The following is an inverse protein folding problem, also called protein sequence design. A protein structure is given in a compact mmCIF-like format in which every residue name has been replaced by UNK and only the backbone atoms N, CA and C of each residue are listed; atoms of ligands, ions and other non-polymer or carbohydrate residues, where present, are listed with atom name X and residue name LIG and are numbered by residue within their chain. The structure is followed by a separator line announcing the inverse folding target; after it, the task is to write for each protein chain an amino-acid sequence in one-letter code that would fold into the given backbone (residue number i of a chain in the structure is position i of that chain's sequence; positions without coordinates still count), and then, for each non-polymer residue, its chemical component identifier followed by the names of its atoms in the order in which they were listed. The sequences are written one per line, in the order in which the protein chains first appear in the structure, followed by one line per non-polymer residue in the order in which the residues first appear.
data_IF_244093592948
#
_entry.id   IF_244093592948
#
_cell.length_a   1.000
_cell.length_b   1.000
_cell.length_c   1.000
_cell.angle_alpha   90.00
_cell.angle_beta   90.00
_cell.angle_gamma   90.00
#
_symmetry.space_group_name_H-M   'P 1'
#
loop_
_entity.id
_entity.type
_entity.pdbx_description
1 polymer ?
#
# COMPACT_ATOMS: atom_id res chain seq x y z
N UNK A 1 -18.57 -27.86 1.43
CA UNK A 1 -17.93 -27.31 2.25
C UNK A 1 -17.40 -26.53 2.20
N UNK A 2 -17.93 -25.07 1.48
CA UNK A 2 -17.22 -23.98 0.55
C UNK A 2 -17.35 -22.55 0.95
N UNK A 3 -18.40 -22.26 2.31
CA UNK A 3 -18.84 -21.11 2.34
C UNK A 3 -18.41 -20.55 3.51
N UNK A 4 -17.30 -21.12 4.17
CA UNK A 4 -16.83 -20.70 5.59
C UNK A 4 -15.60 -20.61 5.49
N UNK A 5 -14.85 -20.31 4.41
CA UNK A 5 -13.62 -19.80 4.16
C UNK A 5 -13.64 -18.29 4.09
N UNK A 6 -14.55 -17.76 3.63
CA UNK A 6 -14.91 -16.34 2.94
C UNK A 6 -15.26 -15.37 3.98
N UNK A 7 -15.49 -16.17 5.32
CA UNK A 7 -16.63 -15.07 6.13
C UNK A 7 -15.61 -15.19 7.87
N UNK A 8 -14.94 -15.60 7.68
CA UNK A 8 -13.93 -15.79 9.10
C UNK A 8 -12.54 -15.48 8.63
N UNK A 9 -12.04 -15.69 7.40
CA UNK A 9 -10.79 -14.85 7.83
C UNK A 9 -10.33 -13.92 7.85
N UNK A 10 -10.13 -13.44 8.83
CA UNK A 10 -9.35 -11.94 9.42
C UNK A 10 -8.56 -11.96 8.46
N UNK A 11 -8.14 -10.73 7.64
CA UNK A 11 -7.52 -10.08 6.79
C UNK A 11 -5.82 -10.36 7.40
N UNK A 12 -5.18 -10.91 6.21
CA UNK A 12 -3.66 -11.36 7.15
C UNK A 12 -2.87 -9.86 7.80
N UNK A 13 -3.22 -10.18 8.93
CA UNK A 13 -2.42 -9.12 9.96
C UNK A 13 -2.88 -7.72 9.71
N UNK A 14 -4.32 -7.98 10.12
CA UNK A 14 -5.74 -7.48 10.64
C UNK A 14 -6.06 -7.74 11.91
N UNK A 15 -7.05 -6.71 12.23
CA UNK A 15 -8.01 -7.11 13.28
C UNK A 15 -9.72 -7.25 12.36
N UNK A 16 -9.81 -7.45 11.40
CA UNK A 16 -11.37 -7.13 10.65
C UNK A 16 -11.17 -8.52 9.49
N UNK A 17 -12.47 -8.66 9.60
CA UNK A 17 -12.60 -9.66 8.28
C UNK A 17 -12.95 -8.85 6.78
N UNK A 18 -12.57 -9.87 6.41
CA UNK A 18 -12.91 -9.36 4.91
C UNK A 18 -14.71 -8.40 5.08
N UNK A 19 -15.68 -9.06 5.29
CA UNK A 19 -16.86 -8.26 5.32
C UNK A 19 -16.90 -7.21 5.99
N UNK A 20 -16.32 -6.95 7.17
CA UNK A 20 -16.63 -6.30 8.01
C UNK A 20 -15.82 -5.05 6.69
N UNK A 21 -14.58 -5.25 6.01
CA UNK A 21 -13.82 -4.25 5.74
C UNK A 21 -14.61 -3.68 3.98
N UNK A 22 -15.44 -4.73 3.70
CA UNK A 22 -16.03 -4.42 2.43
C UNK A 22 -17.16 -3.73 2.92
N UNK A 23 -18.24 -3.68 3.82
CA UNK A 23 -19.08 -3.14 4.75
C UNK A 23 -18.56 -1.50 5.07
N UNK A 24 -17.36 -1.22 5.63
CA UNK A 24 -16.87 0.03 5.22
C UNK A 24 -16.89 0.49 4.12
N UNK A 25 -16.31 -0.03 3.34
CA UNK A 25 -15.96 0.43 2.01
C UNK A 25 -17.15 1.10 1.06
N UNK A 26 -18.52 -0.08 1.01
CA UNK A 26 -20.07 0.03 0.79
C UNK A 26 -20.29 1.62 2.02
N UNK A 27 -20.37 1.78 2.67
CA UNK A 27 -20.86 2.72 4.23
C UNK A 27 -19.81 3.85 3.59
N UNK A 28 -18.68 4.16 3.57
CA UNK A 28 -18.15 5.11 2.54
C UNK A 28 -18.77 5.56 1.35
N UNK A 29 -18.64 4.58 0.59
CA UNK A 29 -19.32 4.86 -0.50
C UNK A 29 -20.53 5.74 -0.95
N UNK A 30 -21.75 4.72 -0.07
CA UNK A 30 -22.74 5.49 -0.26
C UNK A 30 -22.65 6.88 0.05
N UNK A 31 -21.85 7.23 1.35
CA UNK A 31 -22.22 8.25 2.44
C UNK A 31 -21.85 9.47 1.70
N UNK A 32 -20.23 8.84 1.46
CA UNK A 32 -19.05 10.52 0.68
C UNK A 32 -18.85 10.58 -0.19
N UNK A 33 -19.27 9.61 -1.06
CA UNK A 33 -17.74 9.12 -2.71
C UNK A 33 -19.03 8.73 -3.40
N UNK A 34 -20.61 8.51 -3.40
CA UNK A 34 -21.36 8.36 -4.50
C UNK A 34 -21.15 9.03 -5.48
N UNK A 35 -20.75 10.24 -5.05
CA UNK A 35 -20.93 11.28 -7.21
C UNK A 35 -19.95 10.73 -7.43
N UNK A 36 -18.82 10.61 -6.55
CA UNK A 36 -17.64 10.27 -7.47
C UNK A 36 -17.43 8.86 -8.40
N UNK A 37 -17.88 8.09 -7.88
CA UNK A 37 -17.69 6.53 -7.95
C UNK A 37 -19.18 6.78 -9.16
N UNK A 38 -20.20 7.71 -9.46
CA UNK A 38 -21.00 7.47 -10.46
C UNK A 38 -20.55 8.20 -11.73
N UNK A 39 -19.45 9.08 -11.37
CA UNK A 39 -18.44 9.36 -12.02
C UNK A 39 -17.79 9.05 -13.17
N UNK A 40 -17.20 8.01 -12.53
CA UNK A 40 -16.02 7.18 -12.77
C UNK A 40 -14.50 7.51 -12.14
N UNK A 41 -14.78 8.46 -11.43
CA UNK A 41 -13.13 9.36 -10.68
C UNK A 41 -12.81 7.98 -9.89
N UNK A 42 -13.08 7.20 -9.18
CA UNK A 42 -12.76 6.02 -8.23
C UNK A 42 -12.37 5.08 -9.30
N UNK A 43 -11.65 4.26 -9.10
CA UNK A 43 -11.02 2.88 -9.58
C UNK A 43 -11.17 2.33 -8.92
N UNK A 44 -11.48 2.07 -7.32
CA UNK A 44 -12.13 1.33 -6.22
C UNK A 44 -11.15 0.67 -6.08
N UNK A 45 -11.27 -1.22 -6.53
CA UNK A 45 -10.96 -2.28 -5.95
C UNK A 45 -9.46 -2.58 -6.67
N UNK A 46 -8.28 -2.19 -6.77
CA UNK A 46 -6.97 -2.12 -7.16
C UNK A 46 -5.81 -2.57 -6.16
N UNK A 47 -5.00 -3.76 -6.45
CA UNK A 47 -4.01 -4.30 -5.00
C UNK A 47 -2.82 -3.23 -5.46
N UNK A 48 -2.27 -2.85 -4.56
CA UNK A 48 -0.89 -2.01 -4.86
C UNK A 48 0.04 -2.63 -5.92
N UNK A 49 0.47 -3.87 -6.57
CA UNK A 49 0.85 -4.22 -8.04
C UNK A 49 0.37 -4.13 -9.16
N UNK A 50 -0.91 -3.94 -9.12
CA UNK A 50 -1.54 -3.52 -10.09
C UNK A 50 -1.46 -1.77 -10.72
N UNK A 51 -1.64 -1.60 -9.64
CA UNK A 51 -1.09 0.23 -9.62
C UNK A 51 0.06 0.58 -9.80
N UNK A 52 1.14 -0.65 -9.20
CA UNK A 52 2.23 -0.49 -9.84
C UNK A 52 2.37 -0.38 -11.78
N UNK A 53 1.89 -1.72 -12.09
CA UNK A 53 1.91 -1.86 -13.19
C UNK A 53 0.93 -0.52 -14.22
N UNK A 54 -0.09 0.36 -13.76
CA UNK A 54 -1.09 1.15 -14.27
C UNK A 54 -0.10 2.24 -14.15
N UNK A 55 0.60 2.05 -12.99
CA UNK A 55 1.13 4.08 -13.30
C UNK A 55 1.92 4.34 -13.35
N UNK A 56 3.35 3.34 -13.75
CA UNK A 56 4.34 2.86 -14.45
C UNK A 56 4.67 3.49 -15.30
N UNK A 57 4.00 4.05 -16.23
CA UNK A 57 4.32 4.24 -17.53
C UNK A 57 3.67 5.34 -17.66
N UNK A 58 2.85 6.08 -16.81
CA UNK A 58 2.14 7.53 -16.91
C UNK A 58 3.35 9.04 -16.56
N UNK A 59 2.89 9.79 -16.88
CA UNK A 59 3.60 11.00 -16.65
C UNK A 59 3.60 11.29 -14.91
N UNK A 60 4.35 11.77 -14.35
CA UNK A 60 4.49 12.43 -13.08
C UNK A 60 3.34 13.52 -12.52
N UNK A 61 2.73 13.11 -11.67
CA UNK A 61 1.33 13.75 -11.39
C UNK A 61 -0.14 13.02 -11.82
N UNK A 62 0.15 11.78 -12.40
CA UNK A 62 -0.97 10.84 -12.77
C UNK A 62 -1.16 9.99 -11.45
N UNK A 63 -2.70 10.23 -10.69
CA UNK A 63 -3.07 9.82 -10.13
C UNK A 63 -4.65 8.80 -9.68
N UNK A 64 -4.53 7.97 -9.14
CA UNK A 64 -5.89 7.41 -9.02
C UNK A 64 -6.18 7.02 -7.43
N UNK A 65 -7.62 7.30 -7.38
CA UNK A 65 -8.48 6.85 -6.41
C UNK A 65 -8.73 5.35 -6.23
N UNK A 66 -8.59 4.79 -4.84
CA UNK A 66 -8.44 3.03 -4.93
C UNK A 66 -9.08 2.77 -3.07
N UNK A 67 -9.99 1.54 -2.80
CA UNK A 67 -9.81 1.95 -1.57
C UNK A 67 -8.67 0.81 -1.16
N UNK A 68 -8.50 1.64 0.40
CA UNK A 68 -7.55 1.09 1.38
C UNK A 68 -7.87 -0.67 1.52
N UNK A 69 -6.83 -1.32 1.58
CA UNK A 69 -6.64 -2.66 1.83
C UNK A 69 -6.29 -2.91 3.30
N UNK A 70 -5.89 -1.75 3.51
CA UNK A 70 -5.46 -1.67 4.74
C UNK A 70 -6.31 -0.99 6.30
N UNK A 71 -6.82 -0.11 5.35
CA UNK A 71 -8.00 0.73 6.74
C UNK A 71 -9.24 0.49 6.08
N UNK A 72 -9.91 0.01 7.67
CA UNK A 72 -11.16 -0.92 7.49
C UNK A 72 -12.12 0.81 6.45
N UNK A 73 -12.62 0.45 5.49
CA UNK A 73 -14.12 1.93 5.09
C UNK A 73 -12.63 2.82 4.77
N UNK A 74 -12.10 2.81 4.07
CA UNK A 74 -10.70 3.80 3.70
C UNK A 74 -11.02 3.81 2.23
N UNK A 75 -10.39 4.92 2.06
CA UNK A 75 -10.15 5.77 0.68
C UNK A 75 -8.50 6.26 0.16
N UNK A 76 -7.62 5.79 -0.62
CA UNK A 76 -6.23 6.21 -0.63
C UNK A 76 -6.06 6.55 -2.18
N UNK A 77 -5.37 7.64 -2.22
CA UNK A 77 -4.71 8.15 -3.63
C UNK A 77 -3.28 7.77 -3.53
N UNK A 78 -2.78 6.83 -5.17
CA UNK A 78 -1.85 6.46 -5.43
C UNK A 78 -1.53 7.38 -6.88
N UNK A 79 0.09 7.60 -6.94
CA UNK A 79 0.11 9.04 -7.53
C UNK A 79 2.03 8.26 -7.67
N UNK A 80 1.99 8.84 -9.27
CA UNK A 80 3.56 9.31 -9.87
C UNK A 80 4.37 10.26 -9.08
N UNK A 81 4.83 10.17 -8.76
CA UNK A 81 5.76 10.94 -7.89
C UNK A 81 7.53 11.38 -7.58
N UNK A 82 8.08 12.08 -8.20
CA UNK A 82 9.77 12.33 -7.92
C UNK A 82 10.23 11.48 -7.10
N UNK A 83 11.23 11.30 -7.27
CA UNK A 83 12.08 10.30 -6.26
C UNK A 83 13.54 11.19 -5.70
N UNK A 84 13.72 11.37 -4.68
CA UNK A 84 15.21 11.80 -3.92
C UNK A 84 16.38 11.61 -4.90
N UNK A 85 16.05 10.49 -5.67
CA UNK A 85 17.45 10.16 -6.47
C UNK A 85 17.37 10.73 -8.95
N UNK A 86 15.93 11.48 -8.61
CA UNK A 86 15.55 12.18 -9.12
C UNK A 86 14.99 11.09 -10.48
N UNK A 87 14.45 10.13 -10.24
CA UNK A 87 13.53 9.02 -10.73
C UNK A 87 12.11 9.40 -10.61
N UNK A 88 11.35 8.36 -10.68
CA UNK A 88 9.50 8.54 -11.07
C UNK A 88 9.38 7.57 -9.98
N UNK A 89 8.97 7.56 -8.80
CA UNK A 89 8.68 6.45 -7.86
C UNK A 89 6.81 6.40 -7.61
N UNK A 90 6.19 5.42 -7.65
CA UNK A 90 4.58 5.36 -7.13
C UNK A 90 4.28 5.59 -5.45
N UNK A 91 3.96 6.40 -5.13
CA UNK A 91 3.72 6.80 -4.09
C UNK A 91 1.99 6.67 -3.19
N UNK A 92 1.92 6.33 -2.37
CA UNK A 92 0.73 6.33 -1.96
C UNK A 92 0.38 6.79 -0.74
N UNK A 93 -0.32 8.24 -0.57
CA UNK A 93 -1.17 9.04 0.36
C UNK A 93 -2.17 8.46 1.57
N UNK A 94 -2.08 8.81 2.42
CA UNK A 94 -2.75 8.22 4.01
C UNK A 94 -4.38 8.30 3.25
N UNK A 95 -4.92 6.48 3.19
CA UNK A 95 -6.10 6.39 3.18
C UNK A 95 -6.88 7.59 4.01
N UNK A 96 -7.76 8.50 3.26
CA UNK A 96 -8.96 9.19 4.01
C UNK A 96 -9.85 8.63 4.41
N UNK A 97 -10.78 7.85 6.27
CA UNK A 97 -11.80 7.36 6.50
C UNK A 97 -13.15 8.54 6.20
N UNK A 98 -14.06 7.43 6.68
CA UNK A 98 -15.40 8.63 6.26
C UNK A 98 -14.96 9.64 7.60
N UNK A 99 -14.39 9.17 8.80
CA UNK A 99 -14.61 10.85 10.11
C UNK A 99 -13.53 11.41 9.20
N UNK A 100 -12.62 11.64 8.54
CA UNK A 100 -12.19 12.54 7.94
C UNK A 100 -12.93 13.03 6.79
N UNK A 101 -13.26 12.75 6.06
CA UNK A 101 -14.32 13.09 5.12
C UNK A 101 -15.61 13.92 5.47
N UNK A 102 -16.10 13.32 6.42
CA UNK A 102 -17.12 14.71 7.36
C UNK A 102 -16.55 15.55 7.45
N UNK A 103 -15.10 15.49 8.13
CA UNK A 103 -14.83 17.11 8.20
C UNK A 103 -14.59 17.45 7.07
N UNK A 104 -14.12 17.20 6.05
CA UNK A 104 -13.80 18.11 4.74
C UNK A 104 -13.60 16.86 3.69
N UNK A 105 -15.03 17.45 3.01
CA UNK A 105 -15.51 16.48 1.82
C UNK A 105 -13.97 16.10 0.60
N UNK A 106 -14.09 14.89 0.35
CA UNK A 106 -12.96 14.58 -0.67
C UNK A 106 -12.18 15.15 -1.92
N UNK A 107 -13.41 15.91 -2.14
CA UNK A 107 -12.70 17.32 -3.52
C UNK A 107 -11.82 18.45 -3.35
N UNK A 108 -11.85 18.98 -1.47
CA UNK A 108 -11.12 19.94 -1.03
C UNK A 108 -9.60 18.91 -1.00
N UNK A 109 -9.93 18.19 -0.62
CA UNK A 109 -8.46 17.15 0.01
C UNK A 109 -8.09 16.94 -1.07
N UNK A 110 -8.50 17.07 -1.86
CA UNK A 110 -7.74 16.65 -3.45
C UNK A 110 -6.97 18.04 -3.75
N UNK A 111 -8.25 19.17 -3.57
CA UNK A 111 -7.40 19.82 -3.76
C UNK A 111 -6.54 21.04 -3.65
N UNK A 112 -5.93 20.59 -2.53
CA UNK A 112 -4.89 20.95 -1.31
C UNK A 112 -3.69 20.17 -1.62
N UNK A 113 -3.93 18.63 -2.45
CA UNK A 113 -2.99 17.99 -2.58
C UNK A 113 -2.09 18.42 -3.70
N UNK A 114 -0.79 19.25 -4.08
CA UNK A 114 -0.09 19.88 -5.02
C UNK A 114 1.02 19.08 -5.81
N UNK A 115 1.01 17.52 -5.25
CA UNK A 115 2.04 16.65 -6.14
C UNK A 115 1.27 15.67 -7.17
N UNK A 116 -0.41 16.13 -6.97
CA UNK A 116 -1.29 15.72 -8.05
C UNK A 116 -1.71 16.60 -9.32
N UNK A 117 -2.06 16.09 -10.30
CA UNK A 117 -2.27 16.84 -11.00
C UNK A 117 -3.88 16.35 -12.27
N UNK A 118 -3.21 15.17 -12.45
CA UNK A 118 -4.00 14.12 -13.37
C UNK A 118 -4.70 13.11 -13.10
N UNK A 119 -5.83 12.65 -12.93
CA UNK A 119 -6.82 11.24 -12.61
C UNK A 119 -5.90 10.63 -14.09
N UNK A 120 -6.02 9.30 -13.73
CA UNK A 120 -5.48 8.50 -14.75
C UNK A 120 -7.14 8.15 -15.62
N UNK A 121 -7.14 7.98 -17.03
CA UNK A 121 -6.10 7.97 -17.58
C UNK A 121 -5.26 9.31 -18.30
N UNK A 122 -5.99 10.11 -18.41
CA UNK A 122 -5.69 11.54 -18.53
C UNK A 122 -6.71 12.72 -18.52
N UNK A 123 -6.96 12.63 -17.39
CA UNK A 123 -8.17 13.67 -16.87
C UNK A 123 -7.23 14.68 -15.95
N UNK A 124 -7.58 16.31 -16.48
CA UNK A 124 -6.97 17.40 -15.45
C UNK A 124 -7.31 17.34 -14.08
N UNK A 125 -6.91 17.09 -13.27
CA UNK A 125 -7.32 17.26 -11.92
C UNK A 125 -8.38 18.84 -11.39
N UNK A 126 -8.19 19.37 -11.62
CA UNK A 126 -9.29 20.62 -11.49
C UNK A 126 -10.56 20.98 -12.41
N UNK A 127 -10.43 20.03 -13.76
CA UNK A 127 -11.36 19.78 -14.31
C UNK A 127 -12.80 18.97 -13.92
N UNK A 128 -12.06 17.58 -13.71
CA UNK A 128 -12.81 17.09 -12.74
C UNK A 128 -13.76 16.60 -11.46
N UNK A 129 -12.36 17.39 -10.65
CA UNK A 129 -12.84 17.78 -9.59
C UNK A 129 -13.18 18.94 -9.21
N UNK A 130 -13.48 19.58 -10.18
CA UNK A 130 -14.15 21.28 -9.73
C UNK A 130 -15.31 21.67 -9.15
N UNK A 131 -16.45 20.62 -9.51
CA UNK A 131 -17.88 20.35 -9.23
C UNK A 131 -17.83 20.22 -7.75
N UNK A 132 -16.78 19.40 -7.34
CA UNK A 132 -16.69 19.12 -5.94
C UNK A 132 -15.52 20.08 -4.85
N UNK A 133 -15.23 20.85 -5.29
CA UNK A 133 -14.64 22.55 -4.61
C UNK A 133 -15.84 22.74 -4.16
N UNK A 134 -16.01 22.80 -3.15
CA UNK A 134 -16.80 24.24 -2.07
C UNK A 134 -16.20 25.29 -2.59
N UNK A 135 -17.37 26.11 -2.61
CA UNK A 135 -17.11 27.44 -2.73
C UNK A 135 -17.64 28.10 -1.55
N UNK A 136 -16.50 28.88 -1.41
CA UNK A 136 -16.66 29.59 0.64
C UNK A 136 -17.63 30.88 -0.37
N UNK A 137 -18.73 30.95 0.34
CA UNK A 137 -19.52 31.74 0.40
C UNK A 137 -19.02 33.29 0.48
N UNK A 138 -19.15 34.02 0.16
CA UNK A 138 -18.67 35.42 0.29
C UNK A 138 -18.77 36.15 1.74
N UNK A 139 -18.54 36.02 2.54
CA UNK A 139 -18.64 36.36 4.35
C UNK A 139 -19.28 37.74 4.04
N UNK A 140 -20.44 37.86 4.45
CA UNK A 140 -20.81 39.54 4.79
C UNK A 140 -20.41 39.98 6.04
N UNK A 141 -19.81 39.47 6.65
CA UNK A 141 -19.76 39.89 7.81
C UNK A 141 -18.22 40.28 8.58
N UNK A 142 -17.13 40.63 7.23
CA UNK A 142 -15.98 40.78 7.30
C UNK A 142 -14.64 40.04 8.34
N UNK A 143 -15.32 38.65 8.92
CA UNK A 143 -14.13 38.18 9.53
C UNK A 143 -13.43 36.85 8.24
N UNK A 144 -12.25 36.97 8.11
CA UNK A 144 -11.48 36.24 7.39
C UNK A 144 -11.91 34.94 7.57
N UNK A 145 -12.52 33.93 6.75
CA UNK A 145 -12.75 32.26 7.15
C UNK A 145 -11.15 32.30 7.14
N UNK A 146 -10.96 31.08 8.34
CA UNK A 146 -9.31 29.67 7.86
C UNK A 146 -9.46 29.10 7.19
N UNK A 147 -9.19 28.17 6.45
CA UNK A 147 -9.02 27.38 5.15
C UNK A 147 -8.44 26.27 6.41
N UNK A 148 -8.19 24.92 6.26
CA UNK A 148 -7.23 23.83 7.31
C UNK A 148 -7.03 23.35 5.54
N UNK A 149 -5.63 23.25 5.41
CA UNK A 149 -5.03 22.27 4.12
C UNK A 149 -4.36 21.39 4.62
N UNK A 150 -4.41 20.03 3.40
CA UNK A 150 -4.32 18.92 3.58
C UNK A 150 -2.65 19.24 2.77
N UNK A 151 -1.82 18.58 3.26
CA UNK A 151 -0.58 18.72 3.36
C UNK A 151 0.33 17.34 3.92
N UNK A 152 0.99 16.87 2.36
CA UNK A 152 1.65 15.75 1.93
C UNK A 152 3.09 16.51 1.85
N UNK A 153 3.70 15.83 3.42
CA UNK A 153 5.23 15.73 3.05
C UNK A 153 5.80 14.88 2.39
N UNK A 154 6.92 14.58 1.78
CA UNK A 154 7.03 13.80 1.02
C UNK A 154 8.70 12.98 1.78
N UNK A 155 9.04 13.64 3.14
CA UNK A 155 9.99 13.38 3.52
C UNK A 155 9.67 12.31 5.06
N UNK A 156 8.33 12.02 4.83
CA UNK A 156 8.09 11.01 6.31
C UNK A 156 7.73 9.41 5.47
N UNK A 157 8.50 9.14 4.49
CA UNK A 157 7.92 7.91 3.51
C UNK A 157 8.67 7.11 4.34
N UNK A 158 9.42 6.71 5.37
CA UNK A 158 10.14 6.22 6.14
C UNK A 158 10.03 6.08 7.56
N UNK A 159 10.27 4.66 8.33
CA UNK A 159 10.37 4.31 9.29
C UNK A 159 8.81 4.17 10.39
N UNK A 160 8.13 3.11 10.03
CA UNK A 160 7.56 2.55 11.15
C UNK A 160 8.57 2.36 12.07
N UNK A 161 8.56 2.92 13.35
CA UNK A 161 9.09 2.68 14.36
C UNK A 161 7.89 2.74 15.61
N UNK A 162 7.63 1.68 16.07
CA UNK A 162 6.50 1.05 17.14
C UNK A 162 7.16 2.34 18.57
N UNK A 163 6.52 2.82 19.25
CA UNK A 163 6.67 3.14 20.62
C UNK A 163 6.89 1.74 21.50
N UNK A 164 8.35 1.82 21.58
CA UNK A 164 8.47 1.11 23.32
C UNK A 164 8.62 1.91 24.11
N UNK A 165 7.23 1.57 24.70
CA UNK A 165 7.25 1.75 26.36
C UNK A 165 8.56 1.27 27.20
N UNK A 166 9.24 2.14 27.56
CA UNK A 166 10.34 1.82 28.96
C UNK A 166 9.89 1.57 30.17
N UNK A 167 9.48 1.50 31.06
CA UNK A 167 9.68 1.64 32.43
C UNK A 167 10.88 1.97 33.05
N UNK A 168 11.08 3.03 33.71
CA UNK A 168 12.30 3.36 34.80
C UNK A 168 12.64 2.55 35.40
N UNK A 169 13.95 2.21 36.22
CA UNK A 169 14.81 1.88 36.89
C UNK A 169 16.02 2.68 37.43
N UNK A 170 16.00 3.39 38.45
CA UNK A 170 17.58 4.09 38.43
C UNK A 170 17.43 3.53 40.16
N UNK A 171 18.60 2.85 40.46
CA UNK A 171 19.79 3.06 41.59
C UNK A 171 20.64 2.37 41.39
N UNK A 172 22.15 2.85 41.53
CA UNK A 172 23.02 2.80 41.99
C UNK A 172 24.13 1.90 43.42
N UNK A 173 25.17 1.67 43.19
CA UNK A 173 26.59 2.01 42.65
C UNK A 173 27.59 0.73 42.95
N UNK A 174 28.39 0.82 42.37
CA UNK A 174 30.29 0.90 42.36
C UNK A 174 30.74 -0.79 42.98
N UNK A 175 31.58 -1.36 42.27
CA UNK A 175 33.11 -1.68 42.85
C UNK A 175 33.98 -2.17 41.70
N UNK A 176 35.23 -1.81 42.01
CA UNK A 176 36.18 -2.35 40.50
C UNK A 176 37.14 -3.36 41.31
N UNK A 177 37.55 -4.24 40.31
CA UNK A 177 39.12 -5.28 40.62
C UNK A 177 39.59 -5.67 40.04
N UNK A 178 40.29 -5.61 39.27
CA UNK A 178 42.13 -6.07 38.98
C UNK A 178 42.11 -7.45 38.22
N UNK A 179 43.12 -7.29 36.96
CA UNK A 179 43.81 -7.96 36.97
C UNK A 179 44.13 -9.32 36.21
N UNK A 180 44.58 -9.29 34.73
CA UNK A 180 45.66 -10.50 33.80
C UNK A 180 46.18 -11.55 34.54
N UNK A 181 47.12 -12.58 33.90
CA UNK A 181 47.43 -12.67 32.33
C UNK A 181 46.42 -13.51 31.15
N UNK A 182 47.12 -13.93 30.22
CA UNK A 182 46.99 -14.62 29.13
C UNK A 182 47.83 -16.16 29.57
N UNK A 183 47.60 -17.25 29.13
CA UNK A 183 48.28 -18.24 29.07
C UNK A 183 47.92 -18.87 27.67
N UNK A 184 49.07 -18.87 26.63
CA UNK A 184 48.70 -19.48 25.47
C UNK A 184 48.61 -21.33 25.97
N UNK A 185 48.32 -21.92 24.83
CA UNK A 185 48.36 -23.67 25.17
C UNK A 185 47.05 -23.63 25.81
N UNK A 186 45.83 -24.22 25.10
CA UNK A 186 45.14 -25.80 24.93
C UNK A 186 44.28 -25.63 24.07
N UNK A 187 44.68 -25.24 22.54
CA UNK A 187 43.82 -26.03 21.66
C UNK A 187 43.69 -27.27 21.70
N UNK A 188 42.71 -27.49 22.25
CA UNK A 188 41.89 -29.44 22.01
C UNK A 188 40.75 -29.09 22.87
N UNK A 189 39.79 -29.22 22.36
CA UNK A 189 38.32 -29.98 21.92
C UNK A 189 37.09 -29.42 21.55
N UNK A 190 36.55 -29.15 20.46
CA UNK A 190 35.46 -29.46 20.29
C UNK A 190 35.39 -30.28 18.77
N UNK A 191 34.36 -31.41 18.49
CA UNK A 191 34.54 -32.06 17.01
C UNK A 191 34.30 -31.19 16.06
N UNK A 192 34.93 -31.10 14.90
CA UNK A 192 34.25 -30.57 14.15
C UNK A 192 33.57 -31.72 13.19
N UNK A 193 32.31 -31.80 13.02
CA UNK A 193 31.66 -32.71 11.76
C UNK A 193 31.99 -31.87 10.28
N UNK A 194 32.71 -33.00 9.82
CA UNK A 194 32.57 -32.90 8.37
C UNK A 194 32.07 -33.42 7.73
N UNK A 195 31.94 -33.39 6.36
CA UNK A 195 30.66 -33.97 5.28
C UNK A 195 31.65 -35.19 5.02
N UNK A 196 31.07 -36.27 4.35
CA UNK A 196 31.72 -37.27 3.59
C UNK A 196 32.35 -37.07 2.43
N UNK A 197 33.27 -37.23 1.76
CA UNK A 197 33.79 -37.17 0.96
C UNK A 197 33.22 -38.32 -0.19
N UNK A 198 32.58 -37.63 -1.61
CA UNK A 198 31.71 -38.88 -2.32
C UNK A 198 33.81 -38.86 -3.54
N UNK A 199 33.54 -40.28 -4.38
CA UNK A 199 34.57 -40.71 -5.31
C UNK A 199 33.97 -40.20 -6.43
N UNK A 200 34.82 -40.07 -7.27
CA UNK A 200 34.81 -39.23 -8.54
C UNK A 200 34.60 -41.08 -9.61
N UNK A 201 33.63 -40.42 -10.33
CA UNK A 201 33.47 -41.54 -11.54
C UNK A 201 33.34 -40.63 -12.76
N UNK A 202 34.22 -41.00 -13.40
CA UNK A 202 34.33 -40.89 -15.13
C UNK A 202 33.17 -40.65 -16.16
N UNK A 203 32.54 -39.29 -16.78
CA UNK A 203 32.08 -39.10 -17.87
C UNK A 203 31.93 -39.81 -19.04
N UNK A 204 30.56 -40.59 -18.95
CA UNK A 204 30.22 -41.29 -19.90
C UNK A 204 29.17 -40.72 -20.28
N UNK A 205 29.40 -40.06 -22.07
CA UNK A 205 27.95 -39.17 -22.38
C UNK A 205 26.87 -39.99 -22.98
N UNK A 206 25.93 -39.97 -22.79
CA UNK A 206 24.48 -40.39 -23.59
C UNK A 206 23.64 -39.22 -23.41
N UNK A 207 23.23 -38.47 -24.81
CA UNK A 207 22.45 -38.10 -25.12
C UNK A 207 21.16 -38.50 -24.92
N UNK A 208 20.81 -37.68 -24.09
CA UNK A 208 18.96 -36.63 -23.70
C UNK A 208 18.59 -35.78 -24.11
N UNK A 209 17.73 -36.07 -25.14
CA UNK A 209 16.95 -34.70 -26.13
C UNK A 209 15.81 -34.47 -25.02
N UNK A 210 15.72 -33.54 -24.41
CA UNK A 210 14.74 -33.10 -23.46
C UNK A 210 13.91 -31.98 -23.92
N UNK A 211 12.74 -32.05 -25.14
CA UNK A 211 12.02 -31.49 -25.81
C UNK A 211 11.39 -30.20 -24.38
N UNK A 212 11.41 -28.82 -24.61
CA UNK A 212 10.76 -28.17 -23.52
C UNK A 212 9.46 -28.67 -23.56
N UNK A 213 8.54 -28.28 -22.82
CA UNK A 213 7.07 -28.09 -22.78
C UNK A 213 6.46 -26.80 -23.20
N UNK A 214 5.85 -26.78 -24.73
CA UNK A 214 5.35 -26.12 -25.32
C UNK A 214 4.31 -25.01 -24.11
N UNK A 215 4.50 -23.58 -23.66
CA UNK A 215 3.36 -22.98 -23.77
C UNK A 215 1.99 -23.01 -24.44
N UNK A 216 1.19 -23.64 -23.78
CA UNK A 216 -0.85 -23.11 -24.52
C UNK A 216 -0.52 -21.82 -24.65
N UNK A 217 -0.98 -21.08 -25.60
CA UNK A 217 -1.78 -19.70 -25.55
C UNK A 217 -2.81 -19.46 -24.29
N UNK A 218 -3.28 -18.34 -23.73
CA UNK A 218 -3.73 -17.91 -22.62
C UNK A 218 -5.44 -17.66 -23.87
N UNK A 219 -6.04 -18.66 -23.75
CA UNK A 219 -7.33 -17.87 -24.22
C UNK A 219 -8.13 -16.59 -23.75
N UNK A 220 -7.60 -15.19 -24.83
CA UNK A 220 -8.43 -14.62 -24.36
C UNK A 220 -9.99 -14.76 -23.66
N UNK A 221 -10.08 -14.61 -22.26
CA UNK A 221 -11.53 -14.52 -21.72
C UNK A 221 -12.15 -12.99 -22.06
N UNK A 222 -13.58 -13.49 -22.92
CA UNK A 222 -14.04 -11.84 -23.59
C UNK A 222 -15.07 -11.23 -22.01
N UNK A 223 -14.67 -9.87 -22.44
CA UNK A 223 -15.40 -9.16 -21.48
C UNK A 223 -16.57 -8.98 -21.03
N UNK A 224 -17.49 -10.02 -22.12
CA UNK A 224 -19.16 -9.75 -22.10
C UNK A 224 -19.41 -11.45 -21.27
N UNK A 225 -18.68 -12.03 -20.46
CA UNK A 225 -18.74 -12.89 -19.58
C UNK A 225 -18.66 -12.75 -18.37
N UNK A 226 -18.21 -11.68 -18.05
CA UNK A 226 -18.16 -11.10 -16.67
C UNK A 226 -19.35 -10.17 -16.54
N UNK A 227 -20.43 -9.60 -17.36
CA UNK A 227 -21.14 -9.32 -17.19
C UNK A 227 -22.54 -10.06 -16.81
N UNK A 228 -22.41 -10.96 -17.35
CA UNK A 228 -23.52 -11.87 -16.49
C UNK A 228 -23.90 -12.35 -15.28
N UNK A 229 -22.47 -12.40 -14.34
CA UNK A 229 -22.05 -13.03 -13.43
C UNK A 229 -22.42 -11.44 -12.71
N UNK A 230 -22.75 -10.56 -12.74
CA UNK A 230 -23.22 -9.01 -11.64
C UNK A 230 -25.06 -9.07 -12.28
N UNK A 231 -25.75 -9.72 -12.84
CA UNK A 231 -27.00 -9.71 -12.68
C UNK A 231 -27.70 -10.40 -11.92
N UNK A 232 -27.03 -11.15 -11.37
CA UNK A 232 -27.83 -12.24 -10.50
C UNK A 232 -27.44 -12.15 -9.19
N UNK A 233 -27.02 -11.25 -8.03
CA UNK A 233 -27.13 -10.35 -6.84
C UNK A 233 -27.62 -9.33 -6.90
#
# INVERSE_FOLDING_TARGET
MMMAVFTQEVLPGRNFTFWQWFEGVMDLTKKCLRDYWTDGLIFGFIGKQHIHVILQSKPSGTFLLRFSDSEMGGISIAYVGPTENGGRRIQNIQPFTKKDLDKRGLGDQLRDISCISHVYPDLAKNEVFKKYFTETPPNPDGYVPFKVKTVVNPDDMSSQSLPVTDPMNVFQPISSTYGQPMNEDMFRQYPHCTPPYMPETPMSQTIFSLTAPQANPIESLDMDDIAGILQSI
#
